data_IF_574683419596
#
_entry.id   IF_574683419596
#
_cell.length_a   1.000
_cell.length_b   1.000
_cell.length_c   1.000
_cell.angle_alpha   90.00
_cell.angle_beta   90.00
_cell.angle_gamma   90.00
#
_symmetry.space_group_name_H-M   'P 1'
#
loop_
_entity.id
_entity.type
_entity.pdbx_description
1 polymer ?
#
# COMPACT_ATOMS: atom_id res chain seq x y z
N UNK A 1 9.77 5.51 -17.02
CA UNK A 1 8.42 5.02 -16.41
C UNK A 1 7.72 4.15 -18.11
N UNK A 2 7.96 5.08 -19.01
CA UNK A 2 7.07 4.24 -20.54
C UNK A 2 7.81 3.10 -20.51
N UNK A 3 8.91 3.21 -20.87
CA UNK A 3 9.90 1.45 -20.93
C UNK A 3 8.94 0.61 -20.35
N UNK A 4 7.99 0.93 -18.67
CA UNK A 4 8.05 -0.16 -17.80
C UNK A 4 6.26 -0.53 -18.42
N UNK A 5 5.82 0.66 -18.68
CA UNK A 5 4.24 0.81 -19.56
C UNK A 5 4.10 -0.40 -20.71
N UNK A 6 5.13 -0.36 -21.27
CA UNK A 6 5.46 -1.29 -22.26
C UNK A 6 5.61 -2.94 -21.92
N UNK A 7 6.31 -2.87 -20.43
CA UNK A 7 6.26 -4.32 -20.41
C UNK A 7 4.97 -4.78 -20.21
N UNK A 8 4.30 -4.11 -19.08
CA UNK A 8 3.14 -4.74 -18.53
C UNK A 8 1.79 -4.53 -19.19
N UNK A 9 2.11 -4.63 -20.37
CA UNK A 9 1.07 -4.42 -21.83
C UNK A 9 -0.46 -3.20 -21.34
N UNK A 10 -0.07 -2.28 -20.63
CA UNK A 10 -1.66 -1.40 -19.90
C UNK A 10 -1.89 -2.01 -18.87
N UNK A 11 -1.54 -2.92 -18.30
CA UNK A 11 -2.38 -4.15 -17.39
C UNK A 11 -2.08 -3.48 -16.08
N UNK A 12 -1.25 -2.67 -16.03
CA UNK A 12 -0.75 -1.87 -14.40
C UNK A 12 -0.20 -0.55 -14.71
N UNK A 13 -0.41 0.38 -14.15
CA UNK A 13 0.06 1.86 -14.36
C UNK A 13 0.87 2.10 -13.12
N UNK A 14 1.95 1.40 -13.59
CA UNK A 14 3.25 1.50 -13.16
C UNK A 14 4.03 3.11 -12.72
N UNK A 15 3.60 3.61 -13.41
CA UNK A 15 3.94 5.50 -13.28
C UNK A 15 3.29 6.04 -12.20
N UNK A 16 1.57 5.47 -12.30
CA UNK A 16 0.40 6.20 -11.60
C UNK A 16 0.95 5.56 -9.70
N UNK A 17 1.31 4.38 -9.86
CA UNK A 17 1.80 3.82 -9.05
C UNK A 17 3.35 4.16 -7.83
N UNK A 18 4.24 4.28 -9.26
CA UNK A 18 5.42 5.16 -8.28
C UNK A 18 5.36 6.68 -8.10
N UNK A 19 4.61 7.36 -8.63
CA UNK A 19 4.62 8.75 -8.25
C UNK A 19 4.21 9.01 -6.77
N UNK A 20 3.90 8.01 -5.90
CA UNK A 20 3.48 8.32 -4.74
C UNK A 20 4.58 7.88 -3.98
N UNK A 21 5.24 6.89 -4.43
CA UNK A 21 7.07 6.35 -3.32
C UNK A 21 7.70 7.73 -4.31
N UNK A 22 7.94 8.11 -5.07
CA UNK A 22 8.91 9.52 -5.31
C UNK A 22 9.11 10.20 -5.04
N UNK A 23 7.71 10.92 -5.18
CA UNK A 23 6.89 12.52 -4.41
C UNK A 23 6.69 12.56 -3.32
N UNK A 24 5.99 11.66 -2.72
CA UNK A 24 5.58 11.94 -1.03
C UNK A 24 6.90 11.34 -0.09
N UNK A 25 7.26 12.46 0.54
CA UNK A 25 8.07 12.21 1.57
C UNK A 25 7.93 11.37 2.38
N UNK A 26 8.96 10.05 3.03
CA UNK A 26 8.75 9.17 4.31
C UNK A 26 7.54 7.70 3.52
N UNK A 27 7.11 7.28 4.40
CA UNK A 27 6.43 5.94 4.12
C UNK A 27 5.19 5.67 4.67
N UNK A 28 4.58 4.48 4.39
CA UNK A 28 3.02 4.45 4.71
C UNK A 28 3.42 3.11 5.80
N UNK A 29 2.87 3.62 6.77
CA UNK A 29 2.11 2.55 8.19
C UNK A 29 1.17 1.48 7.11
N UNK A 30 1.25 0.17 7.14
CA UNK A 30 0.04 -0.64 7.00
C UNK A 30 -0.73 -1.06 7.92
N UNK A 31 -1.47 -0.85 8.52
CA UNK A 31 -2.32 -1.16 9.29
C UNK A 31 -3.20 -2.87 9.05
N UNK A 32 -3.35 -4.06 9.65
CA UNK A 32 -4.11 -5.83 8.96
C UNK A 32 -4.40 -5.68 10.25
N UNK A 33 -5.93 -5.61 10.06
CA UNK A 33 -6.96 -6.55 11.40
C UNK A 33 -7.52 -7.39 10.58
N UNK A 34 -7.50 -8.26 11.52
CA UNK A 34 -8.10 -10.03 10.84
C UNK A 34 -9.50 -10.41 11.48
N UNK A 35 -10.31 -10.47 11.02
CA UNK A 35 -12.05 -10.65 11.48
C UNK A 35 -12.41 -12.14 10.65
N UNK A 36 -12.11 -13.12 11.80
CA UNK A 36 -12.26 -14.53 10.81
C UNK A 36 -11.53 -14.67 9.88
N UNK A 37 -12.38 -15.05 8.96
CA UNK A 37 -11.78 -14.86 7.01
C UNK A 37 -11.80 -13.29 6.64
N UNK A 38 -12.20 -12.27 7.17
CA UNK A 38 -12.12 -10.71 6.59
C UNK A 38 -10.81 -10.20 6.91
N UNK A 39 -10.26 -10.23 6.27
CA UNK A 39 -8.90 -8.95 6.80
C UNK A 39 -9.18 -7.32 6.35
N UNK A 40 -8.81 -6.70 7.09
CA UNK A 40 -9.11 -5.16 6.65
C UNK A 40 -7.99 -4.41 6.47
N UNK A 41 -7.78 -3.75 5.78
CA UNK A 41 -6.32 -3.14 5.69
C UNK A 41 -6.01 -1.50 5.42
N UNK A 42 -5.47 -1.07 6.50
CA UNK A 42 -5.67 0.30 6.26
C UNK A 42 -4.11 1.13 6.08
N UNK A 43 -4.07 2.31 5.23
CA UNK A 43 -2.56 2.87 5.28
C UNK A 43 -2.76 4.37 5.61
N UNK A 44 -1.81 4.43 6.50
CA UNK A 44 -1.25 6.13 6.93
C UNK A 44 0.25 6.52 6.58
N UNK A 45 0.39 7.65 6.86
CA UNK A 45 1.99 7.55 7.04
C UNK A 45 2.52 7.68 8.30
N UNK A 46 3.58 6.78 8.41
CA UNK A 46 4.41 6.31 9.59
C UNK A 46 4.94 7.76 9.52
N UNK A 47 5.14 7.77 11.11
CA UNK A 47 5.34 9.17 11.97
C UNK A 47 6.21 8.61 13.27
N UNK A 48 7.30 8.85 13.43
CA UNK A 48 8.29 8.43 14.58
C UNK A 48 8.47 9.51 15.65
N UNK A 49 7.05 9.63 16.64
CA UNK A 49 6.97 10.62 17.66
C UNK A 49 5.74 11.21 17.20
N UNK A 50 5.11 11.41 17.56
CA UNK A 50 3.84 12.03 17.93
C UNK A 50 4.07 13.88 18.44
N UNK A 51 5.20 14.49 17.27
CA UNK A 51 5.46 15.99 17.41
C UNK A 51 4.45 16.58 17.11
N UNK A 52 3.36 16.72 18.51
CA UNK A 52 1.81 17.35 18.86
C UNK A 52 1.70 19.07 17.89
N UNK A 53 3.11 19.28 17.25
CA UNK A 53 2.73 20.60 16.38
C UNK A 53 2.18 20.71 14.78
N UNK A 54 2.09 19.54 14.11
CA UNK A 54 1.87 19.44 12.96
C UNK A 54 1.33 18.55 12.46
N UNK A 55 -0.22 18.45 13.39
CA UNK A 55 -1.43 17.15 12.87
C UNK A 55 -1.89 18.25 11.60
N UNK A 56 -1.57 18.45 10.51
CA UNK A 56 -2.35 18.80 9.42
C UNK A 56 -2.33 17.29 9.14
N UNK A 57 -4.15 16.95 9.45
CA UNK A 57 -4.68 16.01 8.83
C UNK A 57 -4.01 15.37 7.66
N UNK A 58 -3.38 14.28 7.89
CA UNK A 58 -2.92 13.03 6.91
C UNK A 58 -3.45 12.91 5.87
N UNK A 59 -4.65 13.50 5.45
CA UNK A 59 -5.84 13.39 4.50
C UNK A 59 -5.19 13.37 3.16
N UNK A 60 -3.93 13.50 2.83
CA UNK A 60 -2.95 13.93 1.26
C UNK A 60 -2.11 12.89 1.45
N UNK A 61 -1.64 11.89 2.19
CA UNK A 61 -0.71 10.94 2.10
C UNK A 61 -1.33 9.74 1.34
N UNK A 62 -1.66 9.69 0.22
CA UNK A 62 -1.79 7.99 -0.34
C UNK A 62 -1.14 7.29 -1.37
N UNK A 63 -0.56 6.49 -1.09
CA UNK A 63 0.48 5.44 -1.85
C UNK A 63 -0.28 4.37 -2.78
N UNK A 64 -0.29 3.95 -3.26
CA UNK A 64 -0.46 3.03 -4.45
C UNK A 64 0.79 2.35 -3.93
N UNK A 65 -0.19 0.87 -3.19
CA UNK A 65 0.81 -0.09 -2.22
C UNK A 65 0.70 -1.65 -2.55
N UNK A 66 1.55 -2.29 -3.47
CA UNK A 66 1.65 -3.78 -3.67
C UNK A 66 1.86 -4.40 -2.76
N UNK A 67 0.85 -4.72 -2.18
CA UNK A 67 0.77 -5.39 -0.89
C UNK A 67 0.73 -6.93 -1.56
N UNK A 68 1.48 -7.49 -0.62
CA UNK A 68 1.96 -9.59 -0.40
C UNK A 68 2.09 -9.39 0.54
N UNK A 69 0.83 -11.10 0.76
CA UNK A 69 0.35 -11.66 1.98
C UNK A 69 0.65 -13.18 1.73
N UNK A 70 1.09 -14.14 2.89
CA UNK A 70 0.90 -15.59 2.84
C UNK A 70 0.27 -15.80 4.23
N UNK A 71 -0.77 -17.17 4.53
CA UNK A 71 -1.33 -17.62 5.38
C UNK A 71 -0.83 -18.56 5.69
N UNK A 72 -0.61 -18.79 6.96
CA UNK A 72 -0.45 -20.52 7.34
C UNK A 72 -1.01 -21.68 6.58
N UNK A 73 -2.11 -21.86 5.55
CA UNK A 73 -2.41 -22.85 5.22
C UNK A 73 -1.54 -22.66 4.01
N UNK A 74 -0.43 -22.02 3.44
CA UNK A 74 0.41 -22.28 2.44
C UNK A 74 1.08 -23.62 2.25
N UNK A 75 1.06 -24.86 2.38
CA UNK A 75 1.54 -25.68 2.13
C UNK A 75 2.60 -26.00 1.16
N UNK A 76 2.79 -25.11 -0.42
CA UNK A 76 3.56 -25.39 -1.31
C UNK A 76 4.13 -23.80 -1.80
N UNK A 77 5.49 -24.22 -2.82
CA UNK A 77 6.08 -23.28 -3.41
C UNK A 77 5.60 -22.17 -3.64
N UNK A 78 4.32 -22.16 -4.26
CA UNK A 78 3.55 -20.46 -4.65
C UNK A 78 2.32 -20.47 -4.32
N UNK A 79 2.27 -19.72 -2.58
CA UNK A 79 0.76 -18.83 -2.21
C UNK A 79 1.36 -17.74 -2.29
N UNK A 80 2.18 -16.99 -2.97
CA UNK A 80 2.46 -15.24 -2.84
C UNK A 80 0.59 -14.77 -3.09
N UNK A 81 0.28 -14.09 -2.64
CA UNK A 81 -1.31 -13.66 -3.25
C UNK A 81 -0.64 -11.88 -3.37
N UNK A 82 -1.13 -11.60 -4.72
CA UNK A 82 -0.64 -9.61 -4.37
C UNK A 82 -2.37 -9.11 -4.38
N UNK A 83 -2.21 -7.98 -4.08
CA UNK A 83 -3.37 -6.96 -3.73
C UNK A 83 -2.61 -5.94 -3.82
N UNK A 84 -3.11 -4.40 -4.66
CA UNK A 84 -3.12 -3.80 -4.41
C UNK A 84 -4.32 -2.61 -3.63
N UNK A 85 -3.42 -2.02 -2.44
CA UNK A 85 -3.79 -1.01 -1.96
C UNK A 85 -3.43 0.33 -2.31
N UNK A 86 -4.56 0.58 -2.64
CA UNK A 86 -4.55 2.23 -3.73
C UNK A 86 -6.25 3.06 -3.09
N UNK A 87 -6.91 2.25 -2.46
CA UNK A 87 -7.74 3.29 -1.82
C UNK A 87 -6.92 3.82 -0.26
N UNK A 88 -7.97 5.13 0.69
CA UNK A 88 -7.77 5.51 1.72
C UNK A 88 -8.68 4.78 2.83
N UNK A 89 -8.20 4.57 4.03
CA UNK A 89 -9.07 3.75 4.85
C UNK A 89 -10.50 4.59 4.76
N UNK A 90 -11.36 3.77 4.61
CA UNK A 90 -13.10 4.56 4.66
C UNK A 90 -12.91 4.34 6.17
N UNK A 91 -14.14 5.55 5.87
CA UNK A 91 -15.07 5.60 7.00
C UNK A 91 -16.45 4.57 6.80
#
# INVERSE_FOLDING_TARGET
YDYFLQITNGTLDVKKLMKTWILQKGFPLVTVVRNGKIIFVQQEKFLYHLETENWTSDASYLWHIPLTYVTSSCNFTHCTTAYLLDQKSGM
#
